data_IF_770453973785
#
_entry.id   IF_770453973785
#
_cell.length_a   1.000
_cell.length_b   1.000
_cell.length_c   1.000
_cell.angle_alpha   90.00
_cell.angle_beta   90.00
_cell.angle_gamma   90.00
#
_symmetry.space_group_name_H-M   'P 1'
#
loop_
_entity.id
_entity.type
_entity.pdbx_description
1 polymer ?
#
# COMPACT_ATOMS: atom_id res chain seq x y z
N UNK A 1 -9.80 11.32 17.18
CA UNK A 1 -9.52 9.94 17.05
C UNK A 1 -9.05 9.96 15.70
N UNK A 2 -7.88 9.32 15.24
CA UNK A 2 -7.23 8.94 14.08
C UNK A 2 -7.66 7.65 13.92
N UNK A 3 -8.26 7.34 12.64
CA UNK A 3 -9.06 5.79 12.43
C UNK A 3 -8.78 5.88 10.89
N UNK A 4 -8.24 4.37 10.44
CA UNK A 4 -8.02 4.08 8.84
C UNK A 4 -9.07 3.03 9.24
N UNK A 5 -9.70 3.16 7.85
CA UNK A 5 -10.67 1.59 7.21
C UNK A 5 -9.43 0.90 6.70
N UNK A 6 -8.77 -0.55 6.90
CA UNK A 6 -8.38 -1.51 5.63
C UNK A 6 -9.47 -1.97 4.78
N UNK A 7 -8.70 -1.86 3.57
CA UNK A 7 -9.68 -2.85 2.85
C UNK A 7 -9.26 -3.67 2.17
N UNK A 8 -9.50 -4.90 2.08
CA UNK A 8 -9.35 -6.02 0.89
C UNK A 8 -10.13 -6.37 -0.52
N UNK A 9 -9.26 -5.71 -1.53
CA UNK A 9 -10.01 -6.77 -2.22
C UNK A 9 -9.78 -8.07 -3.03
N UNK A 10 -10.31 -8.90 -3.48
CA UNK A 10 -9.82 -9.49 -4.66
C UNK A 10 -9.66 -9.05 -5.74
N UNK A 11 -9.30 -9.36 -7.05
CA UNK A 11 -9.11 -9.00 -8.34
C UNK A 11 -10.16 -10.25 -8.47
N UNK A 12 -10.68 -9.74 -9.59
CA UNK A 12 -11.95 -11.19 -10.43
C UNK A 12 -11.24 -10.73 -12.02
N UNK A 13 -10.51 -9.66 -12.44
CA UNK A 13 -10.26 -9.53 -13.66
C UNK A 13 -8.96 -9.26 -13.79
N UNK A 14 -8.44 -9.66 -14.86
CA UNK A 14 -7.03 -8.53 -15.14
C UNK A 14 -6.94 -7.63 -15.05
N UNK A 15 -5.78 -6.78 -14.61
CA UNK A 15 -5.79 -5.39 -14.68
C UNK A 15 -5.29 -4.73 -15.47
N UNK A 16 -5.83 -3.29 -15.84
CA UNK A 16 -4.82 -2.48 -16.47
C UNK A 16 -3.98 -1.31 -15.79
N UNK A 17 -2.53 -1.17 -15.61
CA UNK A 17 -2.40 -0.02 -15.20
C UNK A 17 -1.35 -0.15 -14.73
N UNK A 18 -0.94 0.86 -13.24
CA UNK A 18 0.88 0.72 -12.67
C UNK A 18 0.89 -0.40 -12.15
N UNK A 19 2.05 -1.53 -12.48
CA UNK A 19 2.60 -2.80 -12.36
C UNK A 19 2.49 -3.38 -11.09
N UNK A 20 2.68 -2.20 -10.04
CA UNK A 20 3.10 -2.37 -8.60
C UNK A 20 2.09 -2.55 -8.05
N UNK A 21 1.46 -1.49 -7.76
CA UNK A 21 0.26 -1.03 -7.80
C UNK A 21 -1.13 -0.49 -8.19
N UNK A 22 -2.16 -0.61 -7.13
CA UNK A 22 -3.23 0.53 -7.97
C UNK A 22 -2.76 1.93 -7.07
N UNK A 23 -3.39 2.92 -7.68
CA UNK A 23 -2.96 4.02 -7.19
C UNK A 23 -4.02 4.85 -6.91
N UNK A 24 -3.89 5.15 -5.61
CA UNK A 24 -4.95 6.22 -4.59
C UNK A 24 -5.72 7.00 -5.59
N UNK A 25 -5.42 7.47 -6.75
CA UNK A 25 -6.27 8.07 -7.46
C UNK A 25 -7.04 7.10 -8.28
N UNK A 26 -6.60 5.88 -8.51
CA UNK A 26 -7.73 4.49 -9.58
C UNK A 26 -8.56 4.01 -8.59
N UNK A 27 -8.45 4.11 -6.87
CA UNK A 27 -9.60 3.89 -5.84
C UNK A 27 -10.56 4.99 -5.15
N UNK A 28 -9.82 6.11 -5.63
CA UNK A 28 -11.12 7.34 -5.14
C UNK A 28 -11.66 7.43 -6.51
N UNK A 29 -11.42 7.38 -7.82
CA UNK A 29 -12.14 7.32 -9.19
C UNK A 29 -13.24 6.19 -8.94
N UNK A 30 -12.90 4.74 -8.54
CA UNK A 30 -13.85 3.98 -8.74
C UNK A 30 -14.43 4.04 -7.34
N UNK A 31 -14.74 4.84 -6.02
CA UNK A 31 -15.36 4.94 -5.35
C UNK A 31 -16.74 6.15 -5.11
N UNK A 32 -15.56 7.16 -6.27
CA UNK A 32 -16.64 8.39 -6.66
C UNK A 32 -17.73 7.78 -7.28
N UNK A 33 -18.04 6.57 -7.89
CA UNK A 33 -18.96 6.35 -8.58
C UNK A 33 -20.38 5.79 -7.68
N UNK A 34 -19.83 5.98 -6.38
CA UNK A 34 -21.00 4.98 -5.63
C UNK A 34 -21.15 6.05 -4.47
N UNK A 35 -20.18 6.98 -4.12
CA UNK A 35 -20.11 8.23 -3.17
C UNK A 35 -20.80 9.05 -3.50
N UNK A 36 -21.41 9.94 -2.83
CA UNK A 36 -21.96 11.31 -2.98
C UNK A 36 -20.68 12.49 -2.95
N UNK A 37 -20.42 13.03 -3.91
CA UNK A 37 -19.32 14.48 -3.91
C UNK A 37 -18.89 14.87 -2.25
N UNK A 38 -19.28 15.25 -1.84
CA UNK A 38 -19.21 15.90 -0.39
C UNK A 38 -18.65 14.54 0.32
N UNK A 39 -18.71 13.50 0.77
CA UNK A 39 -18.30 12.26 0.96
C UNK A 39 -16.77 12.13 0.58
N UNK A 40 -17.06 11.87 -1.03
CA UNK A 40 -16.02 11.50 -1.79
C UNK A 40 -15.00 12.62 -1.48
N UNK A 41 -15.16 13.58 -1.67
CA UNK A 41 -13.95 15.03 -1.73
C UNK A 41 -13.32 14.44 -0.20
N UNK A 42 -13.65 14.24 1.01
CA UNK A 42 -13.63 14.03 2.55
C UNK A 42 -12.97 12.42 2.67
N UNK A 43 -12.86 12.02 1.50
CA UNK A 43 -11.99 10.66 1.52
C UNK A 43 -10.68 10.65 1.01
N UNK A 44 -9.54 9.82 1.50
CA UNK A 44 -8.22 10.00 0.58
C UNK A 44 -8.01 8.55 1.03
N UNK A 45 -7.16 8.21 0.04
CA UNK A 45 -7.04 6.43 -0.46
C UNK A 45 -5.48 6.70 -0.35
N UNK A 46 -4.96 5.56 -0.02
CA UNK A 46 -3.59 5.22 0.04
C UNK A 46 -3.07 4.38 -1.37
N UNK A 47 -2.41 4.53 -2.07
CA UNK A 47 -1.65 3.05 -2.73
C UNK A 47 -2.51 1.61 -2.46
N UNK A 48 -3.12 1.38 -3.27
CA UNK A 48 -3.45 -0.17 -3.18
C UNK A 48 -2.17 -1.71 -3.08
N UNK A 49 -1.59 -1.69 -2.59
CA UNK A 49 -0.76 -2.87 -2.50
C UNK A 49 -1.24 -4.12 -3.22
N UNK A 50 -0.44 -5.02 -3.93
CA UNK A 50 -0.54 -6.23 -4.31
C UNK A 50 -0.34 -7.40 -3.76
N UNK A 51 -1.26 -8.60 -3.37
CA UNK A 51 -0.85 -9.31 -2.15
C UNK A 51 -1.22 -10.64 -2.79
N UNK A 52 -0.40 -11.39 -2.43
CA UNK A 52 -0.68 -13.17 -2.98
C UNK A 52 -1.36 -13.59 -1.64
N UNK A 53 -2.95 -14.47 -2.34
CA UNK A 53 -3.52 -15.57 -1.39
C UNK A 53 -2.72 -16.62 -0.92
N UNK A 54 -1.35 -16.80 -0.42
CA UNK A 54 -0.62 -17.98 0.17
C UNK A 54 -0.15 -17.95 1.35
N UNK A 55 0.27 -18.98 1.87
CA UNK A 55 0.64 -19.52 3.11
C UNK A 55 1.87 -18.10 3.50
N UNK A 56 1.44 -18.01 4.88
CA UNK A 56 2.80 -17.19 5.65
C UNK A 56 3.34 -17.54 6.74
N UNK A 57 3.99 -16.61 7.53
CA UNK A 57 4.58 -16.84 8.49
C UNK A 57 4.37 -14.99 8.75
N UNK A 58 3.71 -14.80 10.51
CA UNK A 58 3.67 -14.05 10.59
C UNK A 58 5.52 -13.33 10.99
N UNK A 59 5.66 -12.24 10.47
CA UNK A 59 7.13 -11.30 10.98
C UNK A 59 7.35 -11.55 12.78
N UNK A 60 8.60 -11.07 13.24
CA UNK A 60 8.86 -11.19 14.51
C UNK A 60 8.03 -9.94 14.93
N UNK A 61 8.26 -8.64 13.79
CA UNK A 61 7.36 -7.55 14.39
C UNK A 61 5.82 -7.92 14.51
N UNK A 62 5.51 -8.47 14.40
CA UNK A 62 4.10 -8.71 14.36
C UNK A 62 3.51 -9.21 15.61
N UNK A 63 2.37 -8.50 16.11
CA UNK A 63 1.81 -8.92 17.19
C UNK A 63 1.33 -10.51 17.40
N UNK A 64 0.94 -11.08 16.21
CA UNK A 64 0.32 -12.19 15.90
C UNK A 64 2.00 -13.43 15.72
N UNK A 65 1.64 -14.84 15.93
CA UNK A 65 2.51 -15.46 15.69
C UNK A 65 2.47 -16.40 14.80
N UNK A 66 2.91 -17.63 14.18
CA UNK A 66 3.25 -18.67 13.94
C UNK A 66 2.96 -19.07 12.38
N UNK A 67 2.57 -19.55 11.15
CA UNK A 67 1.78 -20.42 9.85
C UNK A 67 0.68 -20.03 9.57
N UNK A 68 0.27 -19.18 9.03
CA UNK A 68 -1.42 -18.98 8.58
C UNK A 68 -1.75 -19.55 7.02
N UNK A 69 -2.57 -20.27 7.17
CA UNK A 69 -2.71 -20.69 5.32
C UNK A 69 -3.13 -19.64 4.66
N UNK A 70 -3.70 -19.19 3.23
CA UNK A 70 -3.77 -17.85 3.12
C UNK A 70 -3.72 -16.49 4.00
N UNK A 71 -2.53 -16.09 4.39
CA UNK A 71 -2.46 -14.89 4.98
C UNK A 71 -2.62 -13.56 4.15
N UNK A 72 -2.35 -13.88 2.96
CA UNK A 72 -2.51 -12.77 2.29
C UNK A 72 -3.89 -12.20 1.70
N UNK A 73 -4.90 -13.36 2.20
CA UNK A 73 -6.15 -13.33 2.06
C UNK A 73 -7.61 -12.59 2.45
N UNK A 74 -6.53 -11.99 3.56
CA UNK A 74 -7.92 -11.60 5.11
C UNK A 74 -7.28 -10.58 5.63
N UNK A 75 -7.75 -9.84 6.74
CA UNK A 75 -7.32 -8.76 7.28
C UNK A 75 -6.50 -9.24 8.65
N UNK A 76 -5.44 -9.49 9.16
CA UNK A 76 -5.18 -10.02 10.50
C UNK A 76 -5.65 -9.07 11.93
N UNK A 77 -5.96 -9.15 12.64
CA UNK A 77 -6.22 -8.41 14.42
C UNK A 77 -4.85 -7.39 13.97
N UNK A 78 -5.28 -5.91 14.12
CA UNK A 78 -3.96 -5.24 14.50
C UNK A 78 -4.07 -4.57 16.09
N UNK A 79 -3.05 -4.69 16.21
CA UNK A 79 -2.81 -4.13 17.67
C UNK A 79 -1.36 -3.17 17.75
N UNK A 80 -0.64 -3.51 17.51
CA UNK A 80 0.94 -2.41 17.23
C UNK A 80 1.04 -1.89 16.03
N UNK A 81 1.69 -0.98 15.58
CA UNK A 81 2.01 -0.04 14.53
C UNK A 81 2.80 -0.96 13.90
N UNK A 82 3.39 -1.92 13.96
CA UNK A 82 4.09 -2.99 12.97
C UNK A 82 3.36 -3.54 12.47
N UNK A 83 2.14 -4.21 12.60
CA UNK A 83 0.87 -5.27 12.50
C UNK A 83 0.12 -4.58 11.35
N UNK A 84 0.40 -2.94 10.94
CA UNK A 84 -0.09 -2.67 9.61
C UNK A 84 0.71 -2.54 8.34
N UNK A 85 1.61 -3.01 8.54
CA UNK A 85 2.85 -3.09 7.52
C UNK A 85 2.98 -4.25 6.95
N UNK A 86 2.11 -5.61 7.78
CA UNK A 86 2.49 -6.90 7.04
C UNK A 86 2.24 -7.24 5.85
N UNK A 87 1.11 -6.48 5.24
CA UNK A 87 0.44 -6.16 3.59
C UNK A 87 0.99 -5.38 2.84
N UNK A 88 1.76 -4.31 3.41
CA UNK A 88 2.17 -2.81 2.87
C UNK A 88 3.59 -3.25 2.05
N UNK A 89 3.99 -4.22 2.57
CA UNK A 89 5.67 -4.44 1.78
C UNK A 89 5.32 -5.34 0.52
N UNK A 90 5.69 -4.95 -0.37
CA UNK A 90 6.11 -5.28 -1.75
C UNK A 90 6.66 -6.42 -2.04
N UNK A 91 7.72 -6.88 -0.99
CA UNK A 91 9.03 -8.25 -0.95
C UNK A 91 7.97 -9.42 -0.32
N UNK A 92 6.88 -9.11 0.46
CA UNK A 92 5.90 -10.14 1.25
C UNK A 92 6.95 -10.83 2.24
N UNK A 93 7.54 -10.08 3.22
CA UNK A 93 8.44 -10.73 4.08
C UNK A 93 7.94 -11.96 4.72
N UNK A 94 6.80 -11.93 5.06
CA UNK A 94 5.75 -13.25 5.65
C UNK A 94 5.38 -14.36 4.62
N UNK A 95 5.93 -14.33 3.03
CA UNK A 95 5.91 -15.96 2.12
C UNK A 95 6.56 -16.48 3.05
N UNK A 96 6.24 -17.68 3.17
CA UNK A 96 6.93 -18.84 3.32
C UNK A 96 8.15 -19.01 2.58
N UNK A 97 9.50 -19.17 2.54
CA UNK A 97 10.63 -19.51 1.95
C UNK A 97 10.33 -20.63 1.32
N UNK A 98 9.34 -21.83 1.15
CA UNK A 98 9.02 -22.55 0.42
C UNK A 98 8.35 -22.26 -0.72
N UNK A 99 7.84 -20.91 -1.10
CA UNK A 99 7.17 -20.46 -2.01
C UNK A 99 8.26 -19.62 -2.64
N UNK A 100 7.69 -19.91 -4.34
CA UNK A 100 9.14 -18.84 -5.35
C UNK A 100 8.43 -17.48 -5.23
N UNK A 101 9.00 -16.71 -4.22
CA UNK A 101 8.63 -15.35 -3.93
C UNK A 101 9.27 -14.61 -5.14
N UNK A 102 9.98 -14.79 -6.04
CA UNK A 102 9.81 -14.14 -7.55
C UNK A 102 8.88 -13.68 -8.03
N UNK A 103 8.20 -15.49 -8.48
CA UNK A 103 7.17 -15.91 -9.17
C UNK A 103 6.14 -15.55 -8.33
N UNK A 104 6.05 -14.64 -7.10
CA UNK A 104 5.36 -14.35 -6.25
C UNK A 104 4.79 -12.95 -6.15
N UNK A 105 5.55 -12.13 -6.33
CA UNK A 105 6.15 -10.81 -6.12
C UNK A 105 5.59 -10.05 -7.43
N UNK A 106 5.52 -10.63 -8.44
CA UNK A 106 4.55 -9.68 -9.74
C UNK A 106 3.63 -10.68 -10.64
N UNK A 107 3.04 -10.10 -11.58
CA UNK A 107 1.92 -10.67 -12.22
C UNK A 107 2.30 -10.94 -13.41
N UNK A 108 1.28 -11.71 -13.65
CA UNK A 108 1.86 -12.97 -14.80
C UNK A 108 1.33 -11.68 -15.67
N UNK A 109 1.56 -11.43 -17.17
CA UNK A 109 1.27 -10.65 -18.26
C UNK A 109 0.40 -11.60 -19.39
N UNK A 110 -0.59 -10.52 -19.22
CA UNK A 110 -1.95 -11.36 -20.52
C UNK A 110 -1.83 -10.20 -21.42
N UNK A 111 -2.10 -10.80 -22.93
CA UNK A 111 -2.39 -9.49 -23.56
C UNK A 111 -3.58 -10.27 -24.51
N UNK A 112 -4.67 -9.51 -23.92
CA UNK A 112 -6.32 -9.14 -24.61
C UNK A 112 -6.61 -8.28 -25.28
N UNK A 113 -6.96 -8.27 -26.60
CA UNK A 113 -7.01 -7.24 -27.61
C UNK A 113 -6.42 -5.97 -27.78
N UNK A 114 -4.75 -6.87 -27.79
CA UNK A 114 -3.67 -5.84 -27.78
C UNK A 114 -2.90 -5.39 -26.80
N UNK A 115 -3.70 -5.40 -25.60
CA UNK A 115 -3.76 -4.74 -24.33
C UNK A 115 -2.87 -5.57 -23.52
N UNK A 116 -1.40 -5.29 -23.24
CA UNK A 116 -1.14 -6.02 -21.81
C UNK A 116 -1.80 -5.53 -20.54
N UNK A 117 -2.42 -6.37 -19.69
CA UNK A 117 -2.91 -6.92 -18.72
C UNK A 117 -2.11 -7.57 -17.43
N UNK A 118 -2.13 -7.46 -16.21
CA UNK A 118 -2.05 -7.36 -15.09
C UNK A 118 -2.49 -8.73 -15.08
N UNK A 119 -2.16 -10.10 -14.80
CA UNK A 119 -3.15 -11.17 -14.22
C UNK A 119 -3.73 -11.27 -13.03
N UNK A 120 -5.29 -10.82 -12.89
CA UNK A 120 -5.82 -11.44 -11.82
C UNK A 120 -5.13 -12.73 -10.86
N UNK A 121 -4.49 -13.49 -11.22
CA UNK A 121 -4.31 -14.80 -10.69
C UNK A 121 -3.09 -15.14 -11.56
N UNK A 122 -1.92 -16.04 -10.59
CA UNK A 122 -0.60 -16.21 -11.07
C UNK A 122 -0.78 -18.29 -11.08
N UNK A 123 -0.61 -18.91 -12.18
CA UNK A 123 -0.21 -20.29 -12.16
C UNK A 123 0.70 -20.98 -12.42
N UNK A 124 1.10 -21.69 -11.67
CA UNK A 124 2.03 -22.28 -11.19
C UNK A 124 2.30 -23.77 -11.97
N UNK A 125 2.87 -24.20 -12.45
CA UNK A 125 3.01 -25.98 -12.60
C UNK A 125 3.84 -26.43 -11.57
N UNK A 126 3.34 -27.67 -11.06
CA UNK A 126 4.19 -28.60 -10.13
C UNK A 126 4.37 -29.64 -10.73
N UNK A 127 5.40 -30.34 -10.09
CA UNK A 127 5.99 -31.91 -10.67
C UNK A 127 5.53 -32.40 -10.50
N UNK A 128 5.58 -33.73 -11.55
CA UNK A 128 4.78 -35.15 -11.96
C UNK A 128 4.43 -35.75 -11.30
N UNK A 129 5.15 -35.62 -9.50
CA UNK A 129 5.00 -36.61 -8.60
C UNK A 129 4.13 -36.29 -7.72
N UNK A 130 3.75 -34.34 -7.65
CA UNK A 130 2.22 -34.17 -6.97
C UNK A 130 0.94 -34.12 -7.40
N UNK A 131 0.10 -34.58 -6.04
CA UNK A 131 -0.99 -34.51 -6.69
C UNK A 131 -2.20 -33.66 -7.32
N UNK A 132 -1.61 -32.41 -7.71
CA UNK A 132 -2.01 -31.51 -8.05
C UNK A 132 -1.07 -31.00 -9.28
N UNK A 133 -1.45 -31.03 -10.88
CA UNK A 133 -0.40 -30.70 -11.80
C UNK A 133 0.09 -28.91 -12.03
N UNK A 134 -1.16 -28.30 -11.04
CA UNK A 134 -0.89 -26.80 -11.02
C UNK A 134 -1.11 -26.05 -9.56
N UNK A 135 -1.00 -24.91 -9.43
CA UNK A 135 -0.93 -24.34 -8.11
C UNK A 135 -1.49 -22.90 -8.44
N UNK A 136 -2.93 -22.43 -8.51
CA UNK A 136 -3.36 -21.00 -8.54
C UNK A 136 -3.29 -20.30 -7.36
N UNK A 137 -2.38 -18.80 -7.51
CA UNK A 137 -2.49 -18.28 -6.35
C UNK A 137 -3.38 -17.06 -7.14
N UNK A 138 -4.70 -16.50 -6.20
CA UNK A 138 -5.56 -15.23 -6.37
C UNK A 138 -4.32 -14.17 -6.01
N UNK A 139 -4.84 -13.19 -7.02
CA UNK A 139 -4.44 -11.72 -6.28
C UNK A 139 -5.23 -10.71 -5.78
N UNK A 140 -4.74 -9.97 -4.22
CA UNK A 140 -5.81 -9.53 -3.70
C UNK A 140 -4.73 -7.89 -3.97
N UNK A 141 -5.69 -6.92 -3.41
CA UNK A 141 -5.36 -5.39 -3.47
C UNK A 141 -5.69 -4.82 -1.51
N UNK A 142 -4.65 -4.37 -0.96
CA UNK A 142 -4.50 -4.04 0.09
C UNK A 142 -4.30 -2.98 0.51
N UNK A 143 -5.10 -2.15 0.75
CA UNK A 143 -5.63 -0.15 0.93
C UNK A 143 -5.78 0.19 2.06
N UNK A 144 -5.59 1.23 2.52
CA UNK A 144 -6.35 2.06 3.38
C UNK A 144 -7.09 3.18 3.07
N UNK A 145 -8.34 3.52 3.59
CA UNK A 145 -9.27 4.62 3.25
C UNK A 145 -8.96 5.29 4.79
N UNK A 146 -9.12 6.77 4.47
CA UNK A 146 -8.66 7.80 6.09
C UNK A 146 -9.71 9.06 5.58
N UNK A 147 -10.34 9.42 6.84
CA UNK A 147 -11.12 11.01 6.72
C UNK A 147 -10.76 11.56 7.90
N UNK A 148 -10.53 13.03 7.56
CA UNK A 148 -10.58 13.88 8.41
C UNK A 148 -11.48 14.48 9.52
N UNK A 149 -13.09 13.52 8.91
CA UNK A 149 -14.38 13.77 9.77
C UNK A 149 -14.43 12.26 10.13
N UNK A 150 -14.57 11.91 11.13
CA UNK A 150 -14.86 10.41 12.13
C UNK A 150 -15.79 10.07 12.01
N UNK A 151 -16.93 10.89 10.87
CA UNK A 151 -18.10 10.25 11.05
C UNK A 151 -18.35 9.89 8.72
N UNK A 152 -17.18 10.09 8.25
CA UNK A 152 -16.98 9.42 7.08
C UNK A 152 -16.27 8.35 6.78
N UNK A 153 -16.19 7.60 7.97
CA UNK A 153 -15.96 6.28 7.99
C UNK A 153 -16.13 5.27 8.83
N UNK A 154 -16.82 3.92 8.57
CA UNK A 154 -16.33 3.39 7.56
C UNK A 154 -17.00 3.36 6.12
N UNK A 155 -16.65 3.32 5.20
CA UNK A 155 -17.40 3.20 4.16
C UNK A 155 -18.20 1.44 3.95
N UNK A 156 -19.31 1.78 3.59
CA UNK A 156 -20.43 0.04 3.85
C UNK A 156 -19.53 -0.65 2.78
N UNK A 157 -20.21 -1.81 2.60
CA UNK A 157 -19.97 -3.05 1.90
C UNK A 157 -20.53 -2.35 0.55
N UNK A 158 -21.68 -2.04 0.71
CA UNK A 158 -22.46 -1.15 -0.44
C UNK A 158 -21.64 -0.45 -1.75
N UNK A 159 -20.78 0.37 -0.70
CA UNK A 159 -19.63 1.24 -1.66
C UNK A 159 -18.30 0.50 -2.26
N UNK A 160 -17.87 -0.74 -1.53
CA UNK A 160 -16.70 -0.94 -1.31
C UNK A 160 -17.05 -2.39 -2.81
N UNK A 161 -18.32 -2.86 -2.43
CA UNK A 161 -18.14 -3.96 -3.86
C UNK A 161 -18.91 -3.67 -4.99
N UNK A 162 -18.41 -4.62 -6.26
CA UNK A 162 -18.07 -4.12 -7.66
C UNK A 162 -17.50 -2.82 -8.06
N UNK A 163 -16.48 -2.57 -7.58
CA UNK A 163 -15.76 -1.59 -7.85
C UNK A 163 -14.45 -2.40 -9.37
N UNK A 164 -14.28 -1.20 -9.86
CA UNK A 164 -13.41 -1.50 -11.00
C UNK A 164 -12.31 -0.50 -11.18
N UNK A 165 -11.22 -0.91 -10.57
CA UNK A 165 -9.59 -0.41 -11.00
C UNK A 165 -8.94 -0.22 -12.00
N UNK A 166 -8.65 0.58 -12.67
CA UNK A 166 -7.85 0.78 -13.81
C UNK A 166 -8.42 1.34 -15.03
N UNK A 167 -8.09 1.20 -16.05
CA UNK A 167 -8.54 1.43 -17.48
C UNK A 167 -9.13 -0.10 -18.16
N UNK A 168 -9.13 0.92 -19.24
CA UNK A 168 -10.65 -0.22 -20.24
C UNK A 168 -11.65 -0.94 -19.13
N UNK A 169 -12.18 -0.07 -18.33
CA UNK A 169 -13.23 -0.38 -17.03
C UNK A 169 -14.76 -1.04 -18.30
N UNK A 170 -14.93 -0.38 -19.27
CA UNK A 170 -15.95 -1.00 -20.04
C UNK A 170 -15.62 -2.18 -20.94
N UNK A 171 -14.51 -3.23 -20.68
CA UNK A 171 -14.37 -4.15 -21.14
C UNK A 171 -14.56 -5.35 -20.14
N UNK A 172 -14.46 -4.76 -18.95
CA UNK A 172 -14.15 -5.76 -17.44
C UNK A 172 -13.37 -5.97 -17.12
N UNK A 173 -12.02 -4.93 -17.36
CA UNK A 173 -11.06 -4.94 -16.68
C UNK A 173 -11.23 -4.61 -15.49
N UNK A 174 -9.74 -5.10 -14.46
CA UNK A 174 -9.67 -4.89 -12.82
C UNK A 174 -11.22 -4.56 -12.23
N UNK A 175 -12.05 -5.64 -12.47
CA UNK A 175 -12.81 -5.99 -11.52
C UNK A 175 -12.42 -6.50 -10.33
N UNK A 176 -13.31 -6.24 -9.15
CA UNK A 176 -12.54 -6.79 -7.86
C UNK A 176 -13.95 -7.03 -7.14
N UNK A 177 -13.92 -8.05 -6.20
CA UNK A 177 -14.79 -8.09 -5.41
C UNK A 177 -14.40 -7.90 -3.83
N UNK A 178 -14.65 -7.13 -2.72
CA UNK A 178 -14.93 -7.11 -1.26
C UNK A 178 -14.57 -8.19 -0.99
N UNK A 179 -13.26 -8.37 -0.35
CA UNK A 179 -12.59 -9.25 0.64
C UNK A 179 -13.20 -9.63 2.50
N UNK A 180 -12.65 -8.18 2.42
CA UNK A 180 -12.52 -8.19 4.31
C UNK A 180 -11.94 -6.60 4.42
N UNK A 181 -12.67 -5.81 5.57
CA UNK A 181 -12.15 -4.85 6.02
C UNK A 181 -12.61 -4.30 7.52
N UNK A 182 -11.13 -3.83 7.91
CA UNK A 182 -11.80 -3.70 9.63
C UNK A 182 -11.23 -1.77 9.63
N UNK A 183 -11.73 -1.49 10.82
CA UNK A 183 -11.23 -0.05 11.35
C UNK A 183 -10.61 -0.47 12.18
N UNK A 184 -9.36 0.74 12.08
CA UNK A 184 -8.26 0.61 13.36
C UNK A 184 -8.22 2.28 13.61
N UNK A 185 -8.28 1.96 14.97
CA UNK A 185 -8.00 3.57 15.90
C UNK A 185 -6.43 3.36 15.77
N UNK A 186 -6.39 4.66 15.56
CA UNK A 186 -4.42 4.64 15.44
C UNK A 186 -3.86 5.09 16.84
N UNK A 187 -4.99 5.79 17.50
CA UNK A 187 -4.49 6.33 18.98
C UNK A 187 -4.60 5.35 19.56
N UNK A 188 -5.28 4.04 19.67
CA UNK A 188 -5.18 2.96 20.72
C UNK A 188 -3.97 1.77 20.33
N UNK A 189 -2.96 2.13 19.25
CA UNK A 189 -1.89 0.81 18.39
C UNK A 189 -1.01 1.55 19.61
N UNK A 190 0.15 -0.26 20.19
CA UNK A 190 1.01 -0.18 20.31
C UNK A 190 1.92 0.42 19.98
N UNK A 191 2.90 1.71 20.13
CA UNK A 191 3.98 2.02 19.59
C UNK A 191 5.38 1.71 20.47
N UNK A 192 5.22 1.33 21.63
CA UNK A 192 6.90 0.82 22.52
C UNK A 192 7.66 0.38 21.82
N UNK A 193 8.07 -0.23 20.41
CA UNK A 193 8.72 0.14 19.73
C UNK A 193 9.89 1.12 19.49
N UNK A 194 8.81 2.12 18.61
CA UNK A 194 9.24 3.64 18.79
C UNK A 194 9.43 4.01 20.15
N UNK A 195 8.95 3.96 20.75
CA UNK A 195 9.41 4.88 21.90
C UNK A 195 10.77 4.91 22.95
N UNK A 196 11.00 3.25 22.40
CA UNK A 196 12.06 2.99 23.56
C UNK A 196 12.94 3.28 22.42
N UNK A 197 13.71 3.64 21.19
CA UNK A 197 14.89 3.31 20.35
C UNK A 197 15.09 4.60 20.46
N UNK A 198 16.57 4.78 20.43
CA UNK A 198 17.41 6.69 19.81
C UNK A 198 17.50 6.87 18.48
N UNK A 199 17.23 6.01 17.51
CA UNK A 199 17.43 5.86 16.45
C UNK A 199 16.44 5.20 14.61
N UNK A 200 16.20 6.10 14.60
CA UNK A 200 15.08 5.61 13.33
C UNK A 200 15.61 6.08 11.80
N UNK A 201 14.71 4.75 10.76
CA UNK A 201 14.69 5.28 9.51
C UNK A 201 13.16 5.49 9.22
N UNK A 202 13.00 6.07 8.13
CA UNK A 202 12.15 6.00 7.21
C UNK A 202 11.98 5.10 5.81
N UNK A 203 11.37 4.28 6.08
CA UNK A 203 11.25 3.83 4.82
C UNK A 203 9.86 4.31 4.04
N UNK A 204 10.14 4.67 2.71
CA UNK A 204 9.11 5.08 1.71
C UNK A 204 7.96 4.16 1.10
N UNK A 205 6.90 3.73 1.65
CA UNK A 205 5.58 2.61 1.55
C UNK A 205 4.89 2.98 -0.21
N UNK A 206 4.80 4.56 -0.29
CA UNK A 206 4.52 5.25 -1.77
C UNK A 206 5.52 6.26 -1.92
N UNK A 207 5.65 6.91 -3.37
CA UNK A 207 6.65 7.75 -3.26
C UNK A 207 6.11 9.55 -2.73
N UNK A 208 6.92 10.21 -2.31
CA UNK A 208 6.43 11.24 -2.10
C UNK A 208 6.96 11.94 -3.01
N UNK A 209 5.86 12.86 -3.27
CA UNK A 209 5.95 14.03 -4.59
C UNK A 209 6.80 15.08 -4.45
N UNK A 210 7.48 15.99 -4.36
CA UNK A 210 8.69 17.19 -4.73
C UNK A 210 7.80 18.26 -5.28
N UNK A 211 7.44 17.66 -6.65
CA UNK A 211 6.90 18.82 -7.79
C UNK A 211 5.78 18.39 -8.23
N UNK A 212 5.21 19.09 -8.80
CA UNK A 212 4.01 18.87 -9.73
C UNK A 212 3.18 19.50 -10.66
N UNK A 213 2.97 19.36 -11.51
CA UNK A 213 1.99 20.06 -12.49
C UNK A 213 0.92 20.15 -12.04
N UNK A 214 0.39 20.03 -11.36
CA UNK A 214 -1.20 19.57 -11.41
C UNK A 214 -1.68 21.37 -10.22
N UNK A 215 -2.52 22.23 -11.18
CA UNK A 215 -3.33 23.34 -10.74
C UNK A 215 -3.47 23.14 -9.27
N UNK A 216 -2.42 24.32 -8.62
CA UNK A 216 -2.93 24.40 -7.26
C UNK A 216 -2.14 23.89 -5.57
N UNK A 217 -1.52 22.76 -6.58
CA UNK A 217 -0.77 21.78 -5.33
C UNK A 217 0.77 22.64 -5.63
N UNK A 218 0.98 22.61 -4.27
CA UNK A 218 2.55 23.33 -4.04
C UNK A 218 3.63 22.20 -3.79
N UNK A 219 4.50 22.41 -4.91
CA UNK A 219 5.91 21.71 -4.41
C UNK A 219 6.31 21.69 -3.16
N UNK A 220 6.84 20.53 -2.62
CA UNK A 220 7.42 20.83 -1.70
C UNK A 220 8.75 19.75 -1.75
N UNK A 221 9.78 20.60 -0.90
CA UNK A 221 11.04 20.13 -0.70
C UNK A 221 10.92 18.99 0.59
N UNK A 222 12.44 18.12 0.03
CA UNK A 222 12.60 16.88 0.77
C UNK A 222 12.43 17.72 2.23
N UNK A 223 11.28 16.65 3.24
CA UNK A 223 11.02 16.93 4.36
C UNK A 223 12.63 17.15 5.54
N UNK A 224 13.12 18.60 6.16
CA UNK A 224 14.02 18.70 6.01
C UNK A 224 14.15 17.42 7.90
N UNK A 225 13.28 16.85 8.38
CA UNK A 225 13.78 16.08 9.42
C UNK A 225 13.86 14.69 8.84
N UNK A 226 14.27 14.40 7.11
CA UNK A 226 14.93 13.22 6.51
C UNK A 226 16.73 13.75 6.55
N UNK A 227 17.42 12.61 6.65
CA UNK A 227 19.27 12.90 6.75
C UNK A 227 19.55 13.27 5.48
N UNK A 228 18.98 12.79 3.87
CA UNK A 228 19.41 13.13 2.62
C UNK A 228 18.84 14.08 1.90
N UNK A 229 19.36 14.80 1.31
CA UNK A 229 18.68 16.10 0.43
C UNK A 229 18.41 15.40 -0.35
N UNK A 230 17.76 16.25 -1.58
CA UNK A 230 17.40 15.53 -2.88
C UNK A 230 18.55 15.19 -3.73
N UNK A 231 19.58 15.38 -3.99
CA UNK A 231 20.56 14.60 -4.56
C UNK A 231 21.14 13.51 -4.68
N UNK A 232 20.63 12.96 -3.30
CA UNK A 232 21.14 11.77 -2.53
C UNK A 232 20.07 10.84 -3.16
N UNK A 233 19.04 11.15 -3.27
CA UNK A 233 17.31 10.58 -3.40
C UNK A 233 17.25 9.75 -4.71
N UNK A 234 16.35 8.70 -4.84
CA UNK A 234 16.28 8.46 -6.18
C UNK A 234 14.46 8.73 -6.75
N UNK A 235 14.93 9.72 -7.80
CA UNK A 235 13.87 10.40 -8.46
C UNK A 235 13.51 9.46 -9.06
N UNK A 236 11.82 9.49 -9.73
CA UNK A 236 10.71 8.81 -10.55
C UNK A 236 10.18 10.13 -10.83
N UNK A 237 9.54 9.82 -12.11
CA UNK A 237 7.91 10.90 -12.83
C UNK A 237 7.23 9.56 -12.19
N UNK A 238 5.83 10.35 -11.59
CA UNK A 238 4.79 10.05 -11.36
C UNK A 238 3.55 10.54 -12.31
N UNK A 239 2.35 10.01 -12.49
CA UNK A 239 0.90 11.03 -13.20
C UNK A 239 -0.16 10.32 -12.11
N UNK A 240 -0.50 11.58 -12.36
CA UNK A 240 -2.31 11.39 -11.93
C UNK A 240 -3.25 11.92 -13.05
N UNK A 241 -4.29 11.61 -12.91
CA UNK A 241 -5.53 11.77 -14.13
C UNK A 241 -6.63 12.33 -13.25
N UNK A 242 -6.88 13.74 -13.76
CA UNK A 242 -8.07 14.39 -13.06
C UNK A 242 -8.45 14.96 -13.82
N UNK A 243 -9.94 14.52 -14.21
CA UNK A 243 -10.71 15.75 -14.87
C UNK A 243 -10.30 15.25 -16.30
N UNK A 244 -10.08 13.90 -16.83
CA UNK A 244 -9.65 13.30 -18.01
C UNK A 244 -8.11 13.77 -18.38
N UNK A 245 -7.28 15.38 -17.86
CA UNK A 245 -6.19 15.64 -17.55
C UNK A 245 -5.24 14.44 -17.24
N UNK A 246 -3.94 14.72 -17.64
CA UNK A 246 -2.96 14.13 -17.06
C UNK A 246 -1.90 14.65 -16.46
N UNK A 247 -1.77 14.91 -15.32
CA UNK A 247 -0.64 15.50 -14.56
C UNK A 247 0.62 15.09 -13.98
N UNK A 248 1.83 15.49 -14.84
CA UNK A 248 2.94 14.97 -14.31
C UNK A 248 3.40 15.22 -12.96
N UNK A 249 3.95 14.38 -12.41
CA UNK A 249 4.31 14.36 -10.71
C UNK A 249 6.10 13.83 -11.06
N UNK A 250 6.63 14.75 -10.12
CA UNK A 250 7.89 14.32 -9.81
C UNK A 250 8.47 13.88 -8.32
N UNK A 251 9.04 12.52 -8.19
CA UNK A 251 8.70 12.18 -6.56
C UNK A 251 9.64 11.05 -6.35
N UNK A 252 10.25 11.70 -5.08
CA UNK A 252 11.30 10.63 -4.49
C UNK A 252 10.53 9.05 -4.35
N UNK A 253 10.88 8.12 -5.10
CA UNK A 253 10.60 6.67 -4.97
C UNK A 253 10.02 5.60 -4.09
N UNK A 254 9.36 5.30 -4.18
CA UNK A 254 9.01 4.14 -2.92
C UNK A 254 10.27 2.86 -2.60
N UNK A 255 9.91 2.38 -1.72
CA UNK A 255 11.50 1.52 -1.20
C UNK A 255 12.92 2.62 -0.71
N UNK A 256 13.06 3.86 -0.55
CA UNK A 256 13.76 4.57 -0.26
C UNK A 256 14.06 4.52 1.21
N UNK A 257 14.95 3.93 1.62
CA UNK A 257 15.57 4.16 3.21
C UNK A 257 16.52 5.54 3.41
N UNK A 258 15.69 6.47 4.51
CA UNK A 258 16.54 7.47 5.04
C UNK A 258 16.81 7.29 6.79
N UNK A 259 17.76 8.03 6.90
CA UNK A 259 17.99 8.25 8.64
C UNK A 259 16.82 9.65 9.29
N UNK A 260 15.62 8.91 9.81
CA UNK A 260 14.80 10.11 10.34
C UNK A 260 15.98 11.13 11.51
N UNK A 261 15.87 12.59 11.21
CA UNK A 261 16.19 13.34 12.14
C UNK A 261 15.51 14.67 12.92
N UNK A 262 13.41 13.87 13.15
CA UNK A 262 13.09 14.60 14.03
C UNK A 262 13.12 14.11 15.58
N UNK A 263 12.25 14.73 16.28
CA UNK A 263 11.92 14.51 17.32
C UNK A 263 10.66 13.81 17.99
N UNK A 264 9.97 13.54 17.07
CA UNK A 264 8.72 12.86 17.39
C UNK A 264 8.12 11.87 16.91
N UNK A 265 8.88 10.58 17.04
CA UNK A 265 8.65 9.23 15.91
C UNK A 265 7.34 8.73 16.34
N UNK A 266 6.63 8.98 17.16
CA UNK A 266 5.43 8.45 17.01
C UNK A 266 4.39 9.12 16.59
N UNK A 267 4.48 10.27 16.46
CA UNK A 267 3.34 11.42 15.70
C UNK A 267 3.98 11.57 13.93
N UNK A 268 4.93 11.30 13.96
CA UNK A 268 5.86 11.15 12.45
C UNK A 268 4.81 9.58 11.93
N UNK A 269 5.05 8.65 12.67
CA UNK A 269 4.44 7.53 12.22
C UNK A 269 3.13 7.18 12.13
N UNK A 270 2.23 8.04 12.69
CA UNK A 270 0.72 8.21 12.83
C UNK A 270 0.61 9.36 11.07
N UNK A 271 0.97 10.29 11.18
CA UNK A 271 0.97 10.80 10.14
C UNK A 271 1.49 10.09 8.33
N UNK A 272 2.72 9.37 8.93
CA UNK A 272 3.06 8.45 7.93
C UNK A 272 2.00 7.52 7.27
N UNK A 273 0.94 7.04 8.05
CA UNK A 273 0.20 6.22 7.93
C UNK A 273 -1.25 7.15 7.13
N UNK A 274 -1.57 8.25 7.42
CA UNK A 274 -1.95 8.93 6.91
C UNK A 274 -1.66 9.84 5.65
N UNK A 275 -0.08 9.65 5.31
CA UNK A 275 0.39 10.33 4.36
C UNK A 275 0.68 11.60 4.56
N UNK A 276 1.74 11.67 3.75
CA UNK A 276 2.47 13.33 4.14
C UNK A 276 2.31 14.43 3.06
N UNK A 277 2.66 15.31 2.75
CA UNK A 277 2.90 16.13 1.49
C UNK A 277 2.09 16.12 0.30
N UNK A 278 2.40 16.97 -0.82
CA UNK A 278 1.33 17.27 -1.81
C UNK A 278 0.53 15.62 -2.55
N UNK A 279 -0.48 15.85 -3.27
CA UNK A 279 -1.57 14.29 -3.35
C UNK A 279 -1.47 13.44 -2.13
N UNK A 280 -1.33 13.64 -1.17
CA UNK A 280 -1.63 12.41 0.09
C UNK A 280 -3.04 12.33 -0.29
N UNK A 281 -4.01 12.87 -0.55
CA UNK A 281 -5.17 12.28 -0.78
C UNK A 281 -4.98 11.25 -1.68
N UNK A 282 -4.56 11.40 -2.97
CA UNK A 282 -4.46 10.20 -3.35
C UNK A 282 -3.21 8.86 -3.46
N UNK A 283 -3.16 8.70 -2.38
CA UNK A 283 -2.19 8.00 -1.33
C UNK A 283 -0.38 8.07 -1.68
N UNK A 284 -0.23 9.18 -1.98
CA UNK A 284 1.56 9.73 -2.17
C UNK A 284 2.07 9.80 -0.78
N UNK A 285 3.30 9.86 -0.28
CA UNK A 285 3.92 9.93 0.92
C UNK A 285 3.45 9.15 2.02
N UNK A 286 3.00 8.02 1.77
CA UNK A 286 3.09 6.92 2.81
C UNK A 286 4.18 6.90 3.53
N UNK A 287 4.94 6.51 4.82
CA UNK A 287 5.92 6.04 5.27
C UNK A 287 5.84 5.32 6.35
N UNK A 288 6.91 4.89 6.31
CA UNK A 288 7.03 3.62 7.98
C UNK A 288 8.36 4.07 8.47
N UNK A 289 7.86 4.09 9.87
CA UNK A 289 9.06 4.78 10.63
C UNK A 289 9.67 3.19 11.27
N UNK A 290 10.97 3.14 11.46
CA UNK A 290 11.43 1.79 11.92
C UNK A 290 12.42 2.09 13.08
N UNK A 291 12.51 1.69 13.58
CA UNK A 291 13.73 1.31 14.72
C UNK A 291 15.38 1.19 14.57
N UNK A 292 15.81 0.99 14.89
CA UNK A 292 17.03 0.42 14.48
C UNK A 292 17.80 0.05 15.64
N UNK A 293 17.53 -1.48 15.91
CA UNK A 293 18.16 -2.39 17.00
C UNK A 293 19.48 -2.18 16.82
N UNK A 294 19.98 -2.11 18.52
CA UNK A 294 21.70 -1.96 19.08
C UNK A 294 22.29 -2.72 17.80
N UNK A 295 22.23 -3.31 17.06
CA UNK A 295 23.19 -4.37 16.14
C UNK A 295 23.94 -3.26 14.79
N UNK A 296 22.88 -2.18 14.76
CA UNK A 296 23.57 -1.45 13.33
C UNK A 296 24.09 0.21 14.69
N UNK A 297 24.18 0.40 16.11
CA UNK A 297 24.51 1.04 16.40
C UNK A 297 26.15 1.02 16.77
N UNK A 298 27.06 -0.16 16.53
CA UNK A 298 28.24 -0.58 16.50
C UNK A 298 29.01 -0.14 15.16
N UNK A 299 27.95 0.08 14.19
CA UNK A 299 28.71 0.39 12.33
C UNK A 299 29.20 1.69 12.48
N UNK A 300 28.66 2.63 13.40
CA UNK A 300 29.12 3.77 13.28
C UNK A 300 30.25 4.55 14.39
N UNK A 301 30.80 3.78 15.08
CA UNK A 301 31.54 3.57 16.30
C UNK A 301 32.72 3.81 15.86
#
# INVERSE_FOLDING_TARGET
MTAIQQVLWELWMDYIGHPYYVSGNAILHALGQHLDPEIHGSVSASHGVFVPGQFGTFPEEHTQSGIRPYLGSGLPDVKAYDDLFLQREAMHPWLLDTRARDALNTHDLRVHGGHPALAHETIMGRREDQRKQQQTTKWYVHAYLHADDPTVLPLGEDVLEGLQFGGKRNYGYGEVQLKDTQMVDLDELDYSRLEGAETYLIELVTPFVVESEYPDADDRPVPWWWAENRDGLRLREEKILEQREVFRLETVDHGQVVKYLGDRPVETAKNGLTRVGSHSRYGFGELRLKPLGEQYQESEK
#
